data_IF_892542088951
#
_entry.id   IF_892542088951
#
_cell.length_a   1.000
_cell.length_b   1.000
_cell.length_c   1.000
_cell.angle_alpha   90.00
_cell.angle_beta   90.00
_cell.angle_gamma   90.00
#
_symmetry.space_group_name_H-M   'P 1'
#
loop_
_entity.id
_entity.type
_entity.pdbx_description
1 polymer ?
#
# COMPACT_ATOMS: atom_id res chain seq x y z
N UNK A 1 17.93 2.94 3.14
CA UNK A 1 17.36 4.15 3.11
C UNK A 1 15.82 3.72 3.93
N UNK A 2 15.63 4.51 5.62
CA UNK A 2 14.55 4.37 5.67
C UNK A 2 13.33 5.14 4.75
N UNK A 3 11.99 4.73 4.78
CA UNK A 3 11.22 5.27 4.09
C UNK A 3 10.87 6.23 4.77
N UNK A 4 10.33 6.78 6.43
CA UNK A 4 10.07 7.30 7.25
C UNK A 4 10.84 8.67 7.54
N UNK A 5 12.57 8.56 6.54
CA UNK A 5 13.36 9.37 6.41
C UNK A 5 13.34 10.25 5.25
N UNK A 6 12.69 9.09 4.04
CA UNK A 6 11.87 9.90 2.70
C UNK A 6 10.58 10.75 2.82
N UNK A 7 9.68 10.36 3.68
CA UNK A 7 8.75 11.00 3.69
C UNK A 7 8.74 12.40 4.57
N UNK A 8 9.97 12.45 5.87
CA UNK A 8 9.94 13.54 6.54
C UNK A 8 11.08 14.41 5.57
N UNK A 9 11.15 14.52 4.33
CA UNK A 9 11.57 15.65 3.44
C UNK A 9 10.92 16.53 2.81
N UNK A 10 10.77 17.98 2.53
CA UNK A 10 9.91 18.57 1.92
C UNK A 10 9.83 18.43 0.33
N UNK A 11 9.52 17.47 0.00
CA UNK A 11 8.85 17.18 -1.61
C UNK A 11 8.26 16.25 -1.66
N UNK A 12 7.49 16.03 -2.78
CA UNK A 12 6.70 14.98 -3.38
C UNK A 12 7.20 13.71 -3.27
N UNK A 13 6.70 12.89 -3.09
CA UNK A 13 7.15 11.25 -2.99
C UNK A 13 6.39 10.80 -3.73
N UNK A 14 6.83 9.76 -4.74
CA UNK A 14 6.01 8.88 -6.01
C UNK A 14 6.88 7.37 -5.54
N UNK A 15 5.80 6.69 -5.13
CA UNK A 15 6.03 5.42 -4.93
C UNK A 15 5.38 3.97 -5.49
N UNK A 16 5.51 2.85 -6.07
CA UNK A 16 4.67 1.63 -6.48
C UNK A 16 4.44 0.45 -5.84
N UNK A 17 3.41 -0.02 -5.63
CA UNK A 17 3.06 -1.56 -5.13
C UNK A 17 3.23 -2.56 -6.32
N UNK A 18 4.07 -3.79 -6.32
CA UNK A 18 3.89 -4.80 -6.66
C UNK A 18 3.78 -6.12 -6.20
N UNK A 19 3.38 -6.88 -6.19
CA UNK A 19 2.79 -8.22 -5.90
C UNK A 19 3.63 -9.32 -6.52
N UNK A 20 4.38 -10.43 -5.18
CA UNK A 20 4.82 -11.34 -5.82
C UNK A 20 3.44 -12.46 -6.92
N UNK A 21 4.47 -13.30 -7.72
CA UNK A 21 3.41 -14.49 -8.34
C UNK A 21 2.70 -15.48 -7.66
N UNK A 22 1.77 -15.59 -7.66
CA UNK A 22 1.12 -16.48 -7.02
C UNK A 22 1.43 -18.05 -7.39
N UNK A 23 2.26 -18.16 -8.44
CA UNK A 23 2.40 -19.46 -8.79
C UNK A 23 4.08 -19.05 -9.84
N UNK A 24 4.89 -20.08 -9.54
CA UNK A 24 6.41 -19.91 -9.76
C UNK A 24 6.14 -19.85 -11.64
N UNK A 25 5.53 -20.27 -11.90
CA UNK A 25 5.17 -20.11 -13.85
C UNK A 25 5.00 -18.48 -13.92
N UNK A 26 4.47 -17.98 -13.17
CA UNK A 26 4.35 -16.23 -13.44
C UNK A 26 5.06 -15.81 -12.90
N UNK A 27 6.20 -16.34 -12.14
CA UNK A 27 7.46 -15.53 -11.60
C UNK A 27 8.46 -14.90 -12.89
N UNK A 28 8.56 -14.74 -14.13
CA UNK A 28 9.15 -14.43 -14.69
C UNK A 28 8.49 -13.32 -15.41
N UNK A 29 7.25 -13.16 -15.46
CA UNK A 29 6.76 -12.05 -15.93
C UNK A 29 6.46 -10.98 -14.70
N UNK A 30 6.15 -11.35 -13.56
CA UNK A 30 6.30 -10.56 -12.60
C UNK A 30 7.91 -9.50 -12.05
N UNK A 31 8.72 -10.72 -12.41
CA UNK A 31 9.87 -10.15 -11.84
C UNK A 31 10.19 -8.75 -13.68
N UNK A 32 9.84 -8.90 -14.19
CA UNK A 32 10.16 -8.32 -15.29
C UNK A 32 9.23 -7.16 -15.21
N UNK A 33 7.67 -6.98 -15.12
CA UNK A 33 7.31 -5.77 -14.89
C UNK A 33 7.63 -5.17 -13.64
N UNK A 34 8.35 -5.72 -12.53
CA UNK A 34 8.85 -5.01 -11.55
C UNK A 34 10.13 -4.33 -11.59
N UNK A 35 10.35 -4.87 -12.76
CA UNK A 35 11.75 -4.64 -13.40
C UNK A 35 11.57 -3.11 -14.02
N UNK A 36 10.68 -2.98 -15.05
CA UNK A 36 10.23 -1.94 -15.60
C UNK A 36 9.65 -0.48 -14.67
N UNK A 37 8.81 -1.41 -13.60
CA UNK A 37 8.69 -0.59 -12.57
C UNK A 37 9.69 0.32 -11.60
N UNK A 38 10.60 -0.39 -11.34
CA UNK A 38 11.88 -0.01 -10.91
C UNK A 38 12.75 1.14 -11.75
N UNK A 39 12.82 0.89 -13.08
CA UNK A 39 13.47 1.56 -14.12
C UNK A 39 12.96 2.91 -14.00
N UNK A 40 11.24 3.20 -13.62
CA UNK A 40 11.12 4.61 -13.61
C UNK A 40 11.79 5.34 -12.25
N UNK A 41 12.43 4.99 -11.51
CA UNK A 41 13.27 5.45 -10.35
C UNK A 41 11.97 6.10 -9.37
N UNK A 42 11.08 5.40 -8.78
CA UNK A 42 10.13 5.95 -7.91
C UNK A 42 10.99 6.16 -6.10
N UNK A 43 10.23 6.52 -5.57
CA UNK A 43 10.66 6.95 -4.32
C UNK A 43 11.26 6.00 -3.34
N UNK A 44 10.37 5.04 -3.45
CA UNK A 44 10.27 3.58 -2.84
C UNK A 44 9.48 2.70 -4.13
N UNK A 45 9.69 1.39 -3.16
CA UNK A 45 8.39 0.37 -4.22
C UNK A 45 8.01 -0.57 -2.71
N UNK A 46 6.93 -0.67 -2.66
CA UNK A 46 6.17 -1.86 -1.39
C UNK A 46 5.91 -3.36 -2.67
N UNK A 47 6.33 -4.25 -1.90
CA UNK A 47 6.19 -5.61 -2.02
C UNK A 47 5.32 -6.01 -1.00
N UNK A 48 3.95 -6.89 -1.69
CA UNK A 48 2.76 -7.27 -0.92
C UNK A 48 3.37 -8.73 -0.75
N UNK A 49 2.45 -9.20 0.36
CA UNK A 49 2.95 -10.84 1.43
C UNK A 49 1.50 -11.09 0.80
N UNK A 50 1.85 -12.16 0.33
CA UNK A 50 0.75 -13.03 0.01
C UNK A 50 -0.01 -13.81 1.29
N UNK A 51 -1.49 -14.05 1.08
CA UNK A 51 -2.27 -14.32 2.68
C UNK A 51 -2.02 -15.79 2.68
N UNK A 52 -1.48 -16.47 3.62
CA UNK A 52 -1.41 -17.70 3.98
C UNK A 52 0.18 -17.87 3.95
N UNK A 53 0.91 -17.51 3.79
CA UNK A 53 2.65 -17.35 3.35
C UNK A 53 3.20 -18.55 2.20
N UNK A 54 2.05 -18.71 1.26
CA UNK A 54 2.57 -19.61 0.33
C UNK A 54 3.87 -19.25 -0.51
N UNK A 55 3.22 -17.33 -0.71
CA UNK A 55 4.40 -16.47 -1.41
C UNK A 55 5.56 -15.81 -0.91
N UNK A 56 5.92 -15.78 0.19
CA UNK A 56 6.75 -15.28 1.20
C UNK A 56 7.89 -15.28 0.70
N UNK A 57 8.73 -16.62 0.35
CA UNK A 57 9.86 -16.64 -0.14
C UNK A 57 9.91 -15.64 -1.81
N UNK A 58 8.57 -15.92 -2.39
CA UNK A 58 9.01 -15.08 -3.80
C UNK A 58 8.90 -13.41 -3.43
N UNK A 59 7.93 -12.79 -1.87
CA UNK A 59 7.92 -11.80 -1.80
C UNK A 59 9.64 -10.99 -1.27
N UNK A 60 10.56 -11.80 -0.15
CA UNK A 60 11.65 -11.58 -0.50
C UNK A 60 12.95 -11.59 -1.29
N UNK A 61 12.31 -12.29 -2.33
CA UNK A 61 13.67 -12.68 -3.40
C UNK A 61 12.88 -11.41 -4.34
N UNK A 62 11.59 -10.57 -4.58
CA UNK A 62 12.00 -9.55 -5.18
C UNK A 62 12.18 -8.89 -5.12
N UNK A 63 11.78 -8.50 -3.07
CA UNK A 63 12.39 -7.52 -2.49
C UNK A 63 14.19 -7.15 -2.71
N UNK A 64 14.86 -8.45 -2.44
CA UNK A 64 16.09 -7.68 -2.77
C UNK A 64 16.74 -7.99 -3.82
N UNK A 65 15.77 -8.36 -4.99
CA UNK A 65 16.32 -7.84 -6.18
C UNK A 65 15.86 -6.29 -6.47
N UNK A 66 15.58 -5.72 -6.00
CA UNK A 66 14.79 -4.51 -6.31
C UNK A 66 15.74 -3.48 -5.53
N UNK A 67 16.55 -3.96 -4.11
CA UNK A 67 17.56 -2.91 -3.83
C UNK A 67 18.72 -3.43 -4.01
N UNK A 68 18.93 -4.84 -4.71
CA UNK A 68 20.24 -5.02 -4.74
C UNK A 68 20.56 -5.04 -6.24
N UNK A 69 19.81 -5.17 -7.21
CA UNK A 69 20.38 -4.82 -8.85
C UNK A 69 19.45 -3.04 -9.08
N UNK A 70 18.60 -3.00 -8.31
CA UNK A 70 17.67 -1.51 -8.82
C UNK A 70 18.23 -0.35 -8.00
N UNK A 71 18.93 -0.93 -6.56
CA UNK A 71 19.16 0.28 -5.73
C UNK A 71 17.67 1.17 -6.11
N UNK A 72 16.51 0.59 -5.25
CA UNK A 72 15.58 1.09 -5.23
C UNK A 72 15.13 0.86 -3.13
N UNK A 73 14.91 1.92 -2.74
CA UNK A 73 14.00 1.69 -1.52
C UNK A 73 13.12 0.63 -1.34
N UNK A 74 12.86 -0.54 -0.78
CA UNK A 74 12.09 -1.17 -0.66
C UNK A 74 11.08 -1.57 0.96
N UNK A 75 9.99 -1.54 0.82
CA UNK A 75 8.87 -1.30 1.78
C UNK A 75 8.31 -3.03 1.37
N UNK A 76 8.86 -4.04 2.48
CA UNK A 76 8.00 -5.09 2.54
C UNK A 76 6.73 -5.29 3.08
N UNK A 77 5.72 -5.62 2.89
CA UNK A 77 4.29 -6.13 3.83
C UNK A 77 4.91 -7.47 4.89
N UNK A 78 4.35 -7.64 5.71
CA UNK A 78 4.04 -8.40 6.75
C UNK A 78 2.68 -9.13 7.30
N UNK A 79 2.10 -10.18 7.06
CA UNK A 79 0.95 -10.20 7.76
C UNK A 79 1.04 -10.82 8.72
N UNK A 80 -0.30 -10.51 9.84
CA UNK A 80 0.48 -11.52 11.16
C UNK A 80 -1.11 -12.15 11.35
N UNK A 81 -1.86 -12.52 10.30
CA UNK A 81 -2.95 -13.14 10.05
C UNK A 81 -3.19 -14.12 9.93
N UNK A 82 -3.57 -15.74 10.91
CA UNK A 82 -3.02 -17.14 10.69
C UNK A 82 -1.51 -17.49 11.17
N UNK A 83 -0.65 -16.47 11.40
CA UNK A 83 0.74 -16.15 12.26
C UNK A 83 1.05 -16.86 13.55
N UNK A 84 2.17 -18.04 13.59
CA UNK A 84 2.32 -17.75 14.93
C UNK A 84 3.87 -16.75 15.24
N UNK A 85 4.37 -16.50 16.34
CA UNK A 85 4.82 -15.58 16.67
C UNK A 85 6.51 -16.09 16.20
N UNK A 86 6.56 -17.12 15.91
CA UNK A 86 8.11 -17.79 15.72
C UNK A 86 8.20 -17.78 13.85
N UNK A 87 7.09 -17.50 12.85
CA UNK A 87 6.74 -17.80 11.77
C UNK A 87 7.18 -15.69 11.40
N UNK A 88 6.56 -15.64 12.79
CA UNK A 88 7.12 -13.16 11.91
C UNK A 88 8.42 -13.64 12.74
N UNK A 89 9.37 -13.98 13.96
CA UNK A 89 10.61 -14.13 13.88
C UNK A 89 11.35 -14.44 12.76
N UNK A 90 10.95 -15.63 12.28
CA UNK A 90 11.77 -16.06 11.10
C UNK A 90 11.82 -15.68 9.90
N UNK A 91 10.27 -14.50 10.36
CA UNK A 91 10.31 -13.75 8.27
C UNK A 91 11.18 -12.47 8.75
N UNK A 92 11.17 -11.74 10.04
CA UNK A 92 11.97 -10.58 10.13
C UNK A 92 13.51 -10.83 10.38
N UNK A 93 13.73 -12.21 10.72
CA UNK A 93 15.31 -12.52 10.26
C UNK A 93 15.92 -12.94 8.82
N UNK A 94 15.00 -13.33 7.72
CA UNK A 94 15.00 -13.40 6.47
C UNK A 94 15.02 -11.80 5.73
N UNK A 95 14.30 -10.85 6.19
CA UNK A 95 13.83 -9.65 5.80
C UNK A 95 15.75 -8.78 6.31
N UNK A 96 16.20 -9.19 7.45
CA UNK A 96 17.61 -8.69 7.84
C UNK A 96 18.32 -9.12 7.03
N UNK A 97 18.39 -10.50 6.99
CA UNK A 97 19.41 -10.98 5.78
C UNK A 97 19.69 -10.27 4.31
N UNK A 98 18.35 -10.27 3.98
CA UNK A 98 18.36 -9.77 2.88
C UNK A 98 18.57 -7.69 2.63
N UNK A 99 18.79 -7.23 3.70
CA UNK A 99 19.08 -6.16 4.10
C UNK A 99 17.80 -4.86 4.01
N UNK A 100 16.77 -5.84 4.50
CA UNK A 100 15.24 -5.15 4.32
C UNK A 100 15.25 -4.19 5.38
N UNK A 101 15.45 -3.26 5.29
CA UNK A 101 14.74 -2.20 6.29
C UNK A 101 13.55 -1.98 7.11
N UNK A 102 12.39 -1.37 5.72
CA UNK A 102 11.71 -1.50 5.66
C UNK A 102 10.36 -2.37 6.07
N UNK A 103 9.00 -2.01 6.52
CA UNK A 103 8.06 -3.25 7.22
C UNK A 103 7.21 -2.73 7.05
N UNK A 104 5.60 -2.73 6.38
CA UNK A 104 4.56 -2.71 6.53
C UNK A 104 3.88 -3.64 7.15
N UNK A 105 3.40 -3.23 8.36
CA UNK A 105 3.07 -4.21 9.11
C UNK A 105 1.60 -3.86 9.20
N UNK A 106 0.41 -4.98 8.61
CA UNK A 106 -0.27 -5.43 8.32
C UNK A 106 -1.08 -6.82 9.41
N UNK A 107 -2.61 -6.48 9.64
CA UNK A 107 -2.98 -8.08 10.40
C UNK A 107 -3.23 -8.61 9.00
N UNK A 108 -3.71 -8.28 7.81
CA UNK A 108 -3.96 -9.26 6.62
C UNK A 108 -5.66 -9.22 6.66
N UNK A 109 -6.04 -9.74 5.68
CA UNK A 109 -7.51 -10.71 5.45
C UNK A 109 -7.47 -11.86 6.46
N UNK A 110 -9.04 -11.64 6.84
CA UNK A 110 -9.48 -13.39 7.80
C UNK A 110 -9.72 -13.88 6.25
N UNK A 111 -9.16 -15.86 6.05
CA UNK A 111 -9.82 -16.04 5.14
C UNK A 111 -11.20 -16.60 5.31
N UNK A 112 -11.95 -16.48 4.34
CA UNK A 112 -13.18 -17.46 4.15
C UNK A 112 -12.95 -18.69 5.20
N UNK A 113 -13.89 -18.84 5.99
CA UNK A 113 -13.71 -20.10 6.96
C UNK A 113 -13.33 -19.94 8.27
N UNK A 114 -12.65 -18.38 8.63
CA UNK A 114 -11.88 -18.44 9.92
C UNK A 114 -10.66 -18.28 9.77
N UNK A 115 -9.59 -17.26 10.60
CA UNK A 115 -8.11 -17.44 10.74
C UNK A 115 -7.90 -18.79 11.22
N UNK A 116 -6.37 -19.74 10.82
CA UNK A 116 -6.16 -21.00 11.62
C UNK A 116 -5.25 -19.78 13.22
N UNK A 117 -5.00 -21.18 13.56
CA UNK A 117 -4.53 -20.29 14.77
C UNK A 117 -3.33 -19.52 14.44
N UNK A 118 -3.78 -18.29 15.46
CA UNK A 118 -2.79 -17.04 15.00
C UNK A 118 -2.61 -16.25 16.26
N UNK A 119 -1.26 -16.15 16.74
CA UNK A 119 -0.79 -15.34 18.38
C UNK A 119 -0.80 -14.17 18.55
N UNK A 120 -1.77 -13.37 16.86
CA UNK A 120 -1.85 -12.16 16.89
C UNK A 120 -3.54 -11.59 16.57
N UNK A 121 -3.96 -10.57 17.47
CA UNK A 121 -5.45 -10.31 17.25
C UNK A 121 -5.50 -9.12 16.44
N UNK A 122 -4.24 -7.66 16.22
CA UNK A 122 -4.31 -6.90 15.87
C UNK A 122 -2.43 -6.54 15.09
N UNK A 123 -2.53 -5.37 14.11
CA UNK A 123 -1.47 -5.02 13.65
C UNK A 123 -0.28 -4.55 14.94
N UNK A 124 -0.78 -3.93 15.81
CA UNK A 124 -0.20 -3.38 16.81
C UNK A 124 0.56 -4.41 17.53
N UNK A 125 0.06 -5.35 17.79
CA UNK A 125 1.07 -6.34 18.62
C UNK A 125 2.31 -7.16 17.61
N UNK A 126 2.18 -7.00 16.22
CA UNK A 126 3.26 -7.43 14.98
C UNK A 126 3.82 -6.04 15.09
N UNK A 127 3.56 -4.91 14.98
CA UNK A 127 4.53 -3.80 15.20
C UNK A 127 5.36 -3.92 16.00
N UNK A 128 5.03 -4.17 17.35
CA UNK A 128 5.77 -4.28 18.59
C UNK A 128 6.61 -5.20 18.82
N UNK A 129 6.61 -6.14 18.06
CA UNK A 129 7.34 -7.59 17.83
C UNK A 129 8.84 -7.50 16.72
N UNK A 130 8.29 -6.66 15.68
CA UNK A 130 9.11 -6.16 14.28
C UNK A 130 10.41 -5.53 15.80
N UNK A 131 9.79 -4.14 15.75
CA UNK A 131 10.42 -3.48 16.43
C UNK A 131 11.26 -3.74 17.84
N UNK A 132 10.80 -5.03 18.38
CA UNK A 132 11.39 -5.40 19.26
C UNK A 132 12.98 -6.38 18.76
N UNK A 133 13.01 -6.75 17.51
CA UNK A 133 13.62 -7.66 16.96
C UNK A 133 15.09 -6.90 16.07
N UNK A 134 14.97 -5.34 15.78
CA UNK A 134 15.85 -4.40 15.06
C UNK A 134 15.80 -3.68 14.53
N UNK A 135 16.44 -2.55 14.34
CA UNK A 135 15.88 -1.09 13.57
C UNK A 135 15.66 -1.10 12.58
N UNK A 136 14.54 -1.35 12.22
CA UNK A 136 13.37 -1.41 11.36
C UNK A 136 12.23 -0.27 11.48
N UNK A 137 12.35 0.10 10.13
CA UNK A 137 11.00 1.37 10.19
C UNK A 137 9.74 0.12 9.39
N UNK A 138 8.93 1.19 10.63
CA UNK A 138 7.68 0.36 10.06
C UNK A 138 6.68 1.09 10.24
N UNK A 139 5.98 0.84 8.99
CA UNK A 139 4.52 1.30 8.57
C UNK A 139 3.43 0.45 8.70
N UNK A 140 2.25 0.79 8.79
CA UNK A 140 0.99 0.90 9.03
C UNK A 140 -0.17 1.51 8.43
N UNK A 141 -1.56 0.12 7.97
CA UNK A 141 -2.08 0.97 7.05
C UNK A 141 -2.96 1.38 7.92
N UNK A 142 -4.01 2.26 7.25
CA UNK A 142 -5.03 2.89 7.74
C UNK A 142 -6.07 3.01 6.64
N UNK A 143 -7.47 3.41 7.17
CA UNK A 143 -8.46 3.66 6.22
C UNK A 143 -9.10 4.66 6.18
N UNK A 144 -9.21 5.48 5.31
CA UNK A 144 -9.90 6.63 5.09
C UNK A 144 -11.56 7.06 4.92
N UNK A 145 -11.73 5.85 5.04
CA UNK A 145 -13.65 5.23 4.95
C UNK A 145 -13.60 4.69 6.58
N UNK A 146 -12.83 4.18 6.84
CA UNK A 146 -13.08 3.63 8.14
C UNK A 146 -12.53 1.85 7.82
N UNK A 147 -12.34 1.27 8.57
CA UNK A 147 -11.75 -0.73 8.45
C UNK A 147 -13.55 -1.63 8.81
N UNK A 148 -14.01 -1.79 7.98
CA UNK A 148 -15.09 -2.87 7.72
C UNK A 148 -15.46 -3.57 8.33
N UNK A 149 -14.34 -3.85 9.39
CA UNK A 149 -14.54 -4.70 10.93
C UNK A 149 -14.68 -3.73 11.92
N UNK A 150 -14.58 -2.47 12.05
CA UNK A 150 -14.62 -1.57 13.40
C UNK A 150 -15.95 -0.82 13.63
N UNK A 151 -16.26 -0.91 14.51
CA UNK A 151 -17.66 -0.98 14.92
C UNK A 151 -17.85 0.25 14.24
N UNK A 152 -17.24 1.51 14.32
CA UNK A 152 -17.57 2.97 13.75
C UNK A 152 -16.34 3.54 13.73
N UNK A 153 -16.10 4.60 12.64
CA UNK A 153 -14.91 5.62 12.63
C UNK A 153 -13.72 6.15 13.71
N UNK A 154 -14.87 5.98 14.61
CA UNK A 154 -14.10 6.90 16.03
C UNK A 154 -12.99 5.82 16.57
N UNK A 155 -13.68 4.05 16.35
CA UNK A 155 -12.78 3.11 17.01
C UNK A 155 -12.30 2.85 16.24
N UNK A 156 -12.12 2.75 15.07
CA UNK A 156 -10.87 2.47 13.96
C UNK A 156 -9.74 3.66 14.20
N UNK A 157 -9.65 4.99 14.58
CA UNK A 157 -8.53 5.96 14.83
C UNK A 157 -8.25 5.56 15.52
N UNK A 158 -8.63 5.19 16.90
CA UNK A 158 -8.32 4.58 18.40
C UNK A 158 -7.02 3.24 17.91
N UNK A 159 -7.78 2.30 17.77
CA UNK A 159 -6.61 1.57 16.86
C UNK A 159 -5.77 1.56 15.98
N UNK A 160 -5.88 2.87 15.05
CA UNK A 160 -4.57 3.53 14.72
C UNK A 160 -3.86 4.11 15.31
N UNK A 161 -4.33 4.93 16.06
CA UNK A 161 -3.47 5.49 17.70
C UNK A 161 -2.62 4.48 18.66
N UNK A 162 -3.32 3.06 18.77
CA UNK A 162 -2.53 1.95 19.35
C UNK A 162 -1.13 1.80 18.55
N UNK A 163 -1.55 1.77 17.26
CA UNK A 163 -0.39 1.20 16.13
C UNK A 163 0.89 1.86 16.16
N UNK A 164 0.34 3.51 16.13
CA UNK A 164 1.62 4.31 16.00
C UNK A 164 2.14 4.42 17.48
N UNK A 165 1.97 4.17 18.59
CA UNK A 165 1.84 4.21 19.86
C UNK A 165 3.01 3.14 19.71
N UNK A 166 2.50 1.91 19.09
CA UNK A 166 3.31 0.70 19.17
C UNK A 166 4.80 0.79 18.58
N UNK A 167 4.98 1.82 17.75
CA UNK A 167 6.09 2.35 16.76
C UNK A 167 5.80 2.42 15.58
N UNK A 168 4.84 2.39 14.84
CA UNK A 168 4.47 2.60 13.52
C UNK A 168 5.25 4.52 13.37
N UNK A 169 6.42 4.60 11.88
CA UNK A 169 6.87 5.50 11.80
C UNK A 169 6.01 6.20 10.88
N UNK A 170 5.35 5.72 9.91
CA UNK A 170 4.15 6.04 8.99
C UNK A 170 3.60 5.53 8.81
N UNK A 171 2.09 5.87 8.27
CA UNK A 171 0.86 4.89 7.83
C UNK A 171 0.70 4.98 6.01
N UNK A 172 0.30 4.08 5.71
CA UNK A 172 -0.11 4.17 4.02
C UNK A 172 -2.02 3.57 4.08
N UNK A 173 -2.52 4.94 3.25
CA UNK A 173 -4.44 4.69 3.48
C UNK A 173 -4.50 3.17 2.11
N UNK A 174 -5.65 2.78 2.80
CA UNK A 174 -6.58 2.16 1.76
C UNK A 174 -6.70 3.04 0.79
N UNK A 175 -7.24 2.17 -0.87
CA UNK A 175 -7.44 3.60 -1.80
C UNK A 175 -8.86 3.98 -1.18
N UNK A 176 -8.99 5.16 -1.70
CA UNK A 176 -10.58 5.87 -1.65
C UNK A 176 -10.56 6.75 -3.18
N UNK A 177 -11.57 7.21 -3.73
CA UNK A 177 -12.03 7.98 -4.81
C UNK A 177 -12.29 9.26 -4.92
N UNK A 178 -12.81 10.00 -3.52
CA UNK A 178 -13.06 11.20 -3.02
C UNK A 178 -11.89 11.74 -2.14
N UNK A 179 -11.30 12.60 -2.67
CA UNK A 179 -10.48 13.45 -2.13
C UNK A 179 -11.38 13.91 -0.92
N UNK A 180 -12.20 14.69 -0.70
CA UNK A 180 -12.55 15.12 0.81
C UNK A 180 -12.91 13.94 1.73
N UNK A 181 -12.90 12.37 1.49
CA UNK A 181 -12.40 11.69 2.58
C UNK A 181 -11.33 11.36 3.10
N UNK A 182 -10.61 11.72 2.09
CA UNK A 182 -8.86 11.75 2.60
C UNK A 182 -8.53 13.18 3.74
N UNK A 183 -9.17 14.33 3.11
CA UNK A 183 -8.97 15.09 3.70
C UNK A 183 -9.59 15.44 5.55
N UNK A 184 -10.87 15.13 5.73
CA UNK A 184 -11.86 14.76 6.37
C UNK A 184 -10.67 13.78 7.54
N UNK A 185 -10.13 12.42 6.95
CA UNK A 185 -9.74 11.58 7.73
C UNK A 185 -8.30 12.19 8.57
N UNK A 186 -7.29 13.17 7.20
CA UNK A 186 -6.39 13.70 7.49
C UNK A 186 -6.56 14.68 8.94
N UNK A 187 -7.33 15.49 9.00
CA UNK A 187 -8.39 16.44 10.19
C UNK A 187 -8.62 14.93 11.81
N UNK A 188 -9.48 14.10 11.12
CA UNK A 188 -9.65 13.69 12.44
C UNK A 188 -8.39 12.86 13.28
N UNK A 189 -7.80 12.24 12.41
CA UNK A 189 -6.66 11.63 13.13
C UNK A 189 -5.25 12.64 14.10
N UNK A 190 -5.06 13.93 12.95
CA UNK A 190 -4.78 14.79 13.84
C UNK A 190 -5.05 15.51 15.13
N UNK A 191 -6.26 15.30 15.12
CA UNK A 191 -7.62 15.77 16.36
C UNK A 191 -7.01 14.85 17.42
N UNK A 192 -6.79 13.44 17.60
CA UNK A 192 -6.27 12.16 18.47
C UNK A 192 -4.59 12.50 18.06
N UNK A 193 -4.22 13.33 18.26
CA UNK A 193 -2.02 13.48 18.21
C UNK A 193 -1.61 12.18 17.02
N UNK A 194 -1.99 11.66 16.20
CA UNK A 194 -1.58 10.68 15.10
C UNK A 194 -1.36 12.13 14.59
N UNK A 195 0.30 12.22 14.16
CA UNK A 195 1.81 12.94 13.57
C UNK A 195 2.26 12.49 12.85
N UNK A 196 2.35 11.52 12.43
CA UNK A 196 3.68 10.50 11.49
C UNK A 196 3.07 10.73 10.46
N UNK A 197 3.68 10.76 9.18
CA UNK A 197 3.34 10.81 7.88
C UNK A 197 2.42 9.92 6.95
N UNK A 198 1.51 10.50 6.35
CA UNK A 198 0.30 9.73 5.54
C UNK A 198 0.72 9.66 4.60
N UNK A 199 0.86 8.25 3.63
CA UNK A 199 1.09 8.04 2.34
C UNK A 199 -0.12 7.45 1.50
N UNK A 200 -0.68 8.68 1.05
CA UNK A 200 -2.38 8.54 -0.01
C UNK A 200 -2.03 7.27 -1.10
N UNK A 201 -3.05 5.76 -0.70
CA UNK A 201 -2.74 5.00 -1.74
C UNK A 201 -3.88 5.30 -2.94
N UNK A 202 -3.49 4.69 -3.72
CA UNK A 202 -4.07 5.20 -5.07
C UNK A 202 -4.04 4.69 -5.57
N UNK A 203 -5.51 4.25 -6.58
CA UNK A 203 -5.85 3.10 -7.63
C UNK A 203 -6.44 3.47 -8.76
N UNK A 204 -5.69 3.15 -10.03
CA UNK A 204 -5.91 3.45 -10.99
C UNK A 204 -6.69 2.25 -11.48
N UNK A 205 -8.19 2.34 -11.89
CA UNK A 205 -9.43 1.55 -11.99
C UNK A 205 -9.01 1.33 -13.94
N UNK A 206 -8.61 0.28 -14.37
CA UNK A 206 -8.41 0.46 -15.50
C UNK A 206 -9.61 -1.05 -16.49
N UNK A 207 -10.37 -1.02 -15.34
CA UNK A 207 -11.50 -2.11 -15.69
C UNK A 207 -12.23 -2.15 -14.97
N UNK A 208 -13.39 -2.14 -15.56
CA UNK A 208 -15.36 -2.63 -14.16
C UNK A 208 -15.10 -3.91 -13.65
N UNK A 209 -14.73 -5.12 -14.11
CA UNK A 209 -14.43 -6.11 -12.95
C UNK A 209 -13.34 -5.65 -12.02
N UNK A 210 -12.45 -4.77 -12.06
CA UNK A 210 -11.32 -4.11 -10.49
C UNK A 210 -12.89 -3.83 -9.99
N UNK A 211 -13.33 -2.75 -10.22
CA UNK A 211 -14.38 -2.11 -9.39
C UNK A 211 -15.50 -3.00 -8.19
N UNK A 212 -16.12 -3.65 -9.18
CA UNK A 212 -17.44 -5.13 -8.51
C UNK A 212 -16.20 -5.55 -7.42
N UNK A 213 -14.80 -6.17 -7.52
CA UNK A 213 -14.06 -6.82 -6.74
C UNK A 213 -13.69 -5.70 -5.49
N UNK A 214 -13.50 -4.61 -5.99
CA UNK A 214 -12.89 -2.88 -4.79
C UNK A 214 -14.16 -3.21 -3.94
N UNK A 215 -15.27 -2.76 -4.51
CA UNK A 215 -16.41 -2.85 -3.91
C UNK A 215 -17.18 -3.40 -2.79
N UNK A 216 -16.71 -4.90 -3.44
CA UNK A 216 -17.38 -6.23 -2.56
C UNK A 216 -16.61 -6.59 -1.26
N UNK A 217 -15.31 -6.23 -1.44
CA UNK A 217 -14.04 -6.34 -0.22
C UNK A 217 -13.92 -5.48 0.16
N UNK A 218 -13.65 -4.50 0.18
CA UNK A 218 -13.37 -2.64 0.82
C UNK A 218 -14.44 -1.81 1.32
N UNK A 219 -15.85 -2.21 0.77
CA UNK A 219 -16.71 -0.78 1.13
C UNK A 219 -16.62 0.13 0.42
N UNK A 220 -15.55 0.41 -0.46
CA UNK A 220 -15.63 1.58 -0.82
C UNK A 220 -16.35 2.85 -1.54
N UNK A 221 -16.03 3.61 -1.11
CA UNK A 221 -17.32 4.61 -1.53
C UNK A 221 -16.96 4.86 -3.17
N UNK A 222 -18.19 4.90 -4.07
CA UNK A 222 -17.46 5.39 -5.28
C UNK A 222 -18.34 6.86 -6.05
N UNK A 223 -17.61 7.64 -5.43
CA UNK A 223 -18.31 9.11 -6.19
C UNK A 223 -18.89 8.98 -7.50
N UNK A 224 -20.19 10.20 -7.92
CA UNK A 224 -21.25 9.61 -9.12
C UNK A 224 -20.02 10.12 -10.07
N UNK A 225 -19.25 10.77 -9.86
CA UNK A 225 -18.36 11.01 -11.11
C UNK A 225 -17.57 10.36 -11.82
N UNK A 226 -17.38 9.15 -10.83
CA UNK A 226 -16.58 8.37 -11.04
C UNK A 226 -17.40 7.40 -11.24
N UNK A 227 -18.54 6.86 -11.35
CA UNK A 227 -19.81 6.04 -11.59
C UNK A 227 -19.85 6.08 -13.24
N UNK A 228 -19.80 7.48 -13.28
CA UNK A 228 -20.49 8.14 -14.65
C UNK A 228 -19.19 7.59 -15.99
N UNK A 229 -18.11 7.44 -15.35
CA UNK A 229 -16.87 7.32 -16.61
C UNK A 229 -16.58 5.73 -16.44
N UNK A 230 -17.06 4.78 -15.11
CA UNK A 230 -17.38 3.51 -15.33
C UNK A 230 -18.66 3.55 -16.39
N UNK A 231 -20.16 3.87 -16.25
CA UNK A 231 -20.80 3.80 -17.15
C UNK A 231 -20.83 4.03 -18.66
N UNK A 232 -20.16 4.96 -18.74
CA UNK A 232 -19.88 5.35 -20.02
C UNK A 232 -18.95 4.83 -20.90
N UNK A 233 -17.45 4.33 -20.08
CA UNK A 233 -16.39 3.27 -21.03
C UNK A 233 -16.07 2.20 -20.73
N UNK A 234 -17.00 1.01 -19.31
CA UNK A 234 -16.69 0.05 -19.02
C UNK A 234 -16.66 -0.63 -20.10
N UNK A 235 -17.51 -0.47 -21.21
CA UNK A 235 -17.73 -1.96 -22.47
C UNK A 235 -16.39 -1.43 -22.63
N UNK A 236 -15.53 -0.12 -23.18
CA UNK A 236 -14.58 -0.13 -24.23
C UNK A 236 -13.21 0.09 -22.87
N UNK A 237 -12.44 -1.37 -23.24
CA UNK A 237 -10.94 -1.52 -22.57
C UNK A 237 -10.17 -0.25 -22.45
N UNK A 238 -10.10 0.09 -23.90
CA UNK A 238 -9.19 1.12 -24.04
C UNK A 238 -9.44 2.40 -23.62
N UNK A 239 -10.39 2.59 -23.77
CA UNK A 239 -11.11 3.75 -23.02
C UNK A 239 -11.76 3.94 -21.59
N UNK A 240 -11.76 2.89 -21.32
CA UNK A 240 -11.58 2.22 -19.38
C UNK A 240 -10.88 2.76 -19.02
N UNK A 241 -9.23 2.45 -19.49
CA UNK A 241 -8.08 2.51 -18.99
C UNK A 241 -7.40 4.05 -19.05
N UNK A 242 -7.75 4.43 -20.10
CA UNK A 242 -7.78 6.11 -20.11
C UNK A 242 -7.66 6.58 -19.27
N UNK A 243 -9.62 6.65 -19.40
CA UNK A 243 -10.38 7.41 -18.35
C UNK A 243 -9.71 7.20 -16.68
N UNK A 244 -9.54 6.14 -16.34
CA UNK A 244 -9.11 5.78 -15.24
C UNK A 244 -7.75 5.88 -14.86
N UNK A 245 -7.03 5.91 -15.74
CA UNK A 245 -5.35 6.70 -15.19
C UNK A 245 -5.76 8.26 -14.95
N UNK A 246 -6.24 8.60 -16.28
CA UNK A 246 -7.13 10.16 -15.79
C UNK A 246 -7.27 10.47 -14.70
N UNK A 247 -8.19 9.84 -14.12
CA UNK A 247 -8.75 9.97 -12.78
C UNK A 247 -8.18 10.00 -11.71
N UNK A 248 -6.95 9.07 -11.76
CA UNK A 248 -5.96 8.77 -10.99
C UNK A 248 -5.28 9.69 -10.70
N UNK A 249 -4.58 10.46 -11.53
CA UNK A 249 -3.91 11.55 -12.13
C UNK A 249 -4.64 12.83 -11.24
N UNK A 250 -5.63 12.63 -11.66
CA UNK A 250 -6.40 14.23 -11.13
C UNK A 250 -6.25 14.36 -10.02
N UNK A 251 -6.99 12.99 -9.11
CA UNK A 251 -6.77 12.56 -7.86
C UNK A 251 -5.57 13.14 -7.16
N UNK A 252 -4.26 12.74 -7.77
CA UNK A 252 -3.05 13.24 -7.07
C UNK A 252 -2.42 14.32 -7.39
N UNK A 253 -3.14 15.00 -8.38
CA UNK A 253 -2.49 16.22 -8.64
C UNK A 253 -2.96 17.32 -7.60
N UNK A 254 -4.71 16.87 -7.34
CA UNK A 254 -5.36 17.84 -6.33
C UNK A 254 -4.90 17.41 -4.70
N UNK A 255 -5.03 16.13 -4.34
CA UNK A 255 -3.87 15.52 -3.35
C UNK A 255 -2.90 16.98 -2.77
N UNK A 256 -1.96 16.35 -4.08
CA UNK A 256 -0.39 17.49 -3.81
C UNK A 256 -1.14 18.53 -3.42
N UNK A 257 -1.29 19.92 -4.18
CA UNK A 257 -2.17 21.11 -4.12
C UNK A 257 -2.75 21.24 -2.95
N UNK A 258 -3.10 20.20 -2.01
CA UNK A 258 -3.61 20.42 -0.90
C UNK A 258 -2.96 19.55 0.39
N UNK A 259 -1.84 19.76 -0.17
CA UNK A 259 -0.48 19.23 0.89
C UNK A 259 -0.52 18.09 0.85
N UNK A 260 -0.69 17.01 0.57
CA UNK A 260 -0.65 15.76 1.20
C UNK A 260 0.34 15.30 -0.43
N UNK A 261 1.95 15.20 0.14
CA UNK A 261 2.72 15.35 -0.83
C UNK A 261 3.28 13.58 -1.30
N UNK A 262 2.94 12.56 -0.02
CA UNK A 262 3.24 11.24 -0.17
C UNK A 262 2.30 10.36 -1.14
N UNK A 263 2.88 10.18 -2.25
CA UNK A 263 1.65 9.44 -3.40
C UNK A 263 2.08 7.56 -2.91
N UNK A 264 1.56 6.79 -2.84
CA UNK A 264 1.54 5.58 -3.32
C UNK A 264 0.71 4.72 -4.20
N UNK A 265 1.01 4.37 -5.66
CA UNK A 265 0.06 3.92 -6.50
C UNK A 265 0.18 2.74 -6.59
N UNK A 266 -1.38 1.84 -6.80
CA UNK A 266 -1.32 0.54 -6.26
C UNK A 266 -1.15 0.04 -8.06
N UNK A 267 -0.04 0.26 -8.41
CA UNK A 267 0.22 -0.21 -10.01
C UNK A 267 -0.32 -1.45 -10.61
N UNK A 268 -0.81 -2.71 -9.54
CA UNK A 268 -1.32 -4.10 -10.54
C UNK A 268 -0.06 -4.68 -10.95
N UNK A 269 1.49 -4.70 -11.10
CA UNK A 269 2.25 -5.13 -11.89
C UNK A 269 2.02 -4.89 -12.87
N UNK A 270 1.56 -3.90 -13.58
CA UNK A 270 1.17 -2.92 -14.69
C UNK A 270 2.00 -1.51 -15.05
N UNK A 271 3.47 -1.66 -15.80
CA UNK A 271 4.47 -1.15 -15.86
C UNK A 271 3.96 0.07 -16.71
N UNK A 272 2.99 -0.11 -17.63
CA UNK A 272 2.52 1.14 -18.32
C UNK A 272 1.63 2.37 -17.43
N UNK A 273 0.87 1.38 -16.70
CA UNK A 273 0.03 2.75 -15.54
C UNK A 273 1.24 3.26 -14.75
N UNK A 274 1.89 2.35 -14.54
CA UNK A 274 2.98 3.65 -13.68
C UNK A 274 3.35 4.86 -14.64
N UNK A 275 4.27 4.20 -15.43
CA UNK A 275 4.89 5.13 -16.22
C UNK A 275 4.07 6.47 -17.13
N UNK A 276 2.54 5.66 -17.48
CA UNK A 276 1.64 7.31 -17.40
C UNK A 276 1.15 7.93 -16.63
N UNK A 277 1.33 7.52 -15.33
CA UNK A 277 1.05 8.42 -14.11
C UNK A 277 2.36 9.42 -13.90
N UNK A 278 3.18 9.03 -13.82
CA UNK A 278 4.77 9.10 -13.63
C UNK A 278 5.31 10.81 -14.66
N UNK A 279 4.70 9.93 -15.94
CA UNK A 279 5.05 10.88 -17.05
C UNK A 279 3.64 12.16 -17.40
N UNK A 280 2.66 12.25 -16.36
CA UNK A 280 1.83 13.27 -16.28
C UNK A 280 1.75 14.37 -14.96
N UNK A 281 2.76 13.50 -14.15
CA UNK A 281 3.34 14.38 -12.95
C UNK A 281 4.88 14.98 -12.98
N UNK A 282 5.26 14.82 -14.15
CA UNK A 282 6.68 14.88 -14.43
C UNK A 282 7.28 16.16 -14.19
N UNK A 283 6.71 17.01 -14.10
CA UNK A 283 6.94 18.57 -13.66
C UNK A 283 6.78 18.78 -12.24
N UNK A 284 5.63 18.54 -11.65
CA UNK A 284 5.12 18.02 -9.87
C UNK A 284 6.38 17.30 -9.37
N UNK A 285 6.71 16.25 -9.78
CA UNK A 285 7.64 15.61 -8.94
C UNK A 285 9.06 15.89 -8.98
N UNK A 286 9.70 17.28 -9.64
CA UNK A 286 10.94 18.07 -9.41
C UNK A 286 11.28 18.65 -8.55
#
# INVERSE_FOLDING_TARGET
>A
MKVSQLLNQDKVTLSFEVFPPKTSSSYESVAHATQEIAALRPDFMSVTYGAGGGTSEHTVNIAADLKKKYDVTVLTHLTCVSSTREHVAAMVKKYKYAGIENILALRGDIPEGGAPHSDYHYAAELVRDIKSQGDFCVGGACYPEGHVEAANKTEDILHLKEKVDAGCEFLTTQMFFDNNIMYNFLYRIREKGITVPVVAGIMPVTNVKQIKRITSMSGTYLPERFKAIVDRFGDNPAAMKQAGVIYATEQIIDLIANGVNHIHVYSMNKPEIAAGIQSSLSEILK
#
